data_IF_588823902953
#
_entry.id   IF_588823902953
#
_cell.length_a   1.000
_cell.length_b   1.000
_cell.length_c   1.000
_cell.angle_alpha   90.00
_cell.angle_beta   90.00
_cell.angle_gamma   90.00
#
_symmetry.space_group_name_H-M   'P 1'
#
loop_
_entity.id
_entity.type
_entity.pdbx_description
1 polymer ?
#
# COMPACT_ATOMS: atom_id res chain seq x y z
N UNK A 1 -5.05 20.97 25.52
CA UNK A 1 -5.37 20.77 23.59
C UNK A 1 -6.81 21.56 23.28
N UNK A 2 -6.09 21.59 22.06
CA UNK A 2 -6.83 23.18 21.62
C UNK A 2 -8.52 22.23 20.98
N UNK A 3 -9.53 22.44 21.76
CA UNK A 3 -10.76 22.31 21.51
C UNK A 3 -11.28 22.08 20.25
N UNK A 4 -10.80 22.79 19.33
CA UNK A 4 -11.17 22.86 17.93
C UNK A 4 -10.65 21.49 17.49
N UNK A 5 -9.50 21.14 17.33
CA UNK A 5 -8.40 20.08 17.20
C UNK A 5 -9.14 18.52 17.58
N UNK A 6 -9.57 18.87 19.18
CA UNK A 6 -10.50 18.17 19.70
C UNK A 6 -11.59 17.17 18.91
N UNK A 7 -12.04 18.29 18.02
CA UNK A 7 -13.36 17.90 17.60
C UNK A 7 -12.97 17.32 15.93
N UNK A 8 -12.19 17.95 15.56
CA UNK A 8 -11.59 17.36 14.19
C UNK A 8 -10.99 15.90 14.40
N UNK A 9 -9.51 15.43 15.37
CA UNK A 9 -9.90 14.04 15.96
C UNK A 9 -10.87 13.02 15.63
N UNK A 10 -12.10 13.43 16.37
CA UNK A 10 -13.50 12.69 16.70
C UNK A 10 -14.62 12.42 15.84
N UNK A 11 -13.80 13.86 14.91
CA UNK A 11 -14.85 13.42 13.31
C UNK A 11 -14.21 12.66 12.67
N UNK A 12 -12.53 12.82 12.43
CA UNK A 12 -12.00 11.69 11.49
C UNK A 12 -12.28 10.51 11.99
N UNK A 13 -12.07 9.99 13.34
CA UNK A 13 -12.45 8.71 14.21
C UNK A 13 -13.18 7.96 13.95
N UNK A 14 -14.71 8.77 14.16
CA UNK A 14 -16.23 8.44 13.55
C UNK A 14 -16.13 7.91 12.03
N UNK A 15 -15.80 8.94 11.34
CA UNK A 15 -15.31 8.96 9.60
C UNK A 15 -14.98 7.84 9.26
N UNK A 16 -13.91 7.31 9.99
CA UNK A 16 -13.40 6.13 9.37
C UNK A 16 -13.54 4.49 9.94
N UNK A 17 -14.48 4.89 11.07
CA UNK A 17 -15.59 3.65 11.97
C UNK A 17 -16.19 3.63 10.64
N UNK A 18 -17.06 4.41 9.90
CA UNK A 18 -18.28 4.54 9.30
C UNK A 18 -17.73 4.15 8.06
N UNK A 19 -16.58 4.44 7.61
CA UNK A 19 -15.97 3.52 6.43
C UNK A 19 -15.84 2.00 6.63
N UNK A 20 -15.25 1.82 7.84
CA UNK A 20 -14.65 0.75 8.03
C UNK A 20 -16.31 -0.63 8.11
N UNK A 21 -17.46 -0.15 9.02
CA UNK A 21 -18.34 -0.44 8.64
C UNK A 21 -18.91 -0.83 7.62
N UNK A 22 -19.07 -0.21 6.63
CA UNK A 22 -19.56 0.23 5.42
C UNK A 22 -18.94 -1.08 4.69
N UNK A 23 -17.49 -1.13 4.86
CA UNK A 23 -16.45 -1.86 3.87
C UNK A 23 -16.73 -3.41 4.02
N UNK A 24 -17.52 -3.83 6.00
CA UNK A 24 -17.14 -4.70 6.27
C UNK A 24 -19.27 -5.25 5.88
N UNK A 25 -20.28 -4.47 5.49
CA UNK A 25 -21.05 -4.61 4.95
C UNK A 25 -21.13 -5.06 3.34
N UNK A 26 -20.60 -4.26 2.85
CA UNK A 26 -20.17 -4.65 1.31
C UNK A 26 -19.90 -6.06 1.01
N UNK A 27 -18.75 -6.40 2.09
CA UNK A 27 -18.31 -7.80 2.06
C UNK A 27 -19.14 -8.82 2.44
N UNK A 28 -20.17 -8.50 3.14
CA UNK A 28 -21.23 -9.14 3.78
C UNK A 28 -22.07 -9.73 2.84
N UNK A 29 -22.40 -8.73 1.85
CA UNK A 29 -23.39 -8.27 0.68
C UNK A 29 -22.58 -9.31 -0.84
N UNK A 30 -21.20 -9.53 -0.61
CA UNK A 30 -20.32 -9.82 -1.80
C UNK A 30 -20.90 -11.46 -1.84
N UNK A 31 -21.10 -11.72 -3.46
CA UNK A 31 -21.31 -13.48 -3.88
C UNK A 31 -20.00 -14.09 -3.41
N UNK A 32 -20.25 -15.17 -3.02
CA UNK A 32 -18.95 -16.13 -3.02
C UNK A 32 -17.68 -16.05 -3.86
N UNK A 33 -18.11 -15.83 -5.28
CA UNK A 33 -17.30 -15.61 -5.91
C UNK A 33 -16.38 -14.32 -6.25
N UNK A 34 -16.52 -12.86 -5.01
CA UNK A 34 -16.42 -12.08 -4.83
C UNK A 34 -15.62 -12.05 -3.64
N UNK A 35 -15.88 -13.02 -2.79
CA UNK A 35 -15.21 -13.17 -1.55
C UNK A 35 -14.32 -13.42 -1.69
N UNK A 36 -13.89 -14.58 -2.89
CA UNK A 36 -12.52 -14.90 -2.89
C UNK A 36 -11.35 -13.67 -3.88
N UNK A 37 -12.22 -12.73 -4.35
CA UNK A 37 -11.63 -11.77 -5.02
C UNK A 37 -11.27 -10.65 -3.90
N UNK A 38 -12.14 -10.32 -2.76
CA UNK A 38 -12.00 -9.51 -1.62
C UNK A 38 -10.69 -10.28 -0.76
N UNK A 39 -10.32 -11.65 -0.31
CA UNK A 39 -8.97 -12.59 -0.25
C UNK A 39 -8.30 -12.52 -1.28
N UNK A 40 -8.36 -12.57 -2.51
CA UNK A 40 -7.68 -12.75 -3.92
C UNK A 40 -7.53 -11.12 -3.73
N UNK A 41 -6.62 -10.37 -3.32
CA UNK A 41 -6.28 -9.02 -4.02
C UNK A 41 -6.37 -8.98 -5.57
N UNK A 42 -7.42 -7.95 -5.99
CA UNK A 42 -7.63 -7.93 -7.53
C UNK A 42 -6.27 -7.97 -8.07
N UNK A 43 -5.48 -8.75 -8.90
CA UNK A 43 -4.22 -9.09 -9.16
C UNK A 43 -3.42 -8.00 -9.51
N UNK A 44 -3.41 -6.94 -8.52
CA UNK A 44 -3.06 -5.68 -8.88
C UNK A 44 -1.75 -5.88 -10.10
N UNK A 45 -1.47 -5.48 -11.40
CA UNK A 45 -0.47 -5.34 -11.93
C UNK A 45 0.75 -4.92 -11.29
N UNK A 46 2.24 -5.42 -11.17
CA UNK A 46 3.11 -4.79 -10.61
C UNK A 46 3.49 -3.44 -11.66
N UNK A 47 2.92 -3.06 -12.96
CA UNK A 47 2.86 -2.07 -13.37
C UNK A 47 2.67 -0.52 -13.13
N UNK A 48 1.68 -0.40 -11.71
CA UNK A 48 1.05 0.20 -11.05
C UNK A 48 2.27 0.93 -10.22
N UNK A 49 3.23 -0.20 -9.92
CA UNK A 49 4.59 0.43 -9.26
C UNK A 49 5.72 0.71 -10.18
N UNK A 50 5.85 0.07 -10.98
CA UNK A 50 7.11 0.20 -12.16
C UNK A 50 7.05 1.62 -13.24
N UNK A 51 5.86 2.18 -12.84
CA UNK A 51 5.79 3.51 -13.73
C UNK A 51 6.35 4.31 -13.04
N UNK A 52 6.57 4.72 -11.47
CA UNK A 52 7.14 5.18 -11.13
C UNK A 52 8.56 5.05 -11.28
N UNK A 53 9.22 6.57 -10.95
CA UNK A 53 10.68 6.61 -10.69
C UNK A 53 11.47 6.48 -9.40
N UNK A 54 11.66 5.60 -9.44
CA UNK A 54 12.83 4.95 -8.41
C UNK A 54 13.89 5.34 -7.88
N UNK A 55 14.63 5.70 -6.97
CA UNK A 55 15.81 5.88 -6.67
C UNK A 55 16.75 4.88 -5.93
N UNK A 56 18.32 4.48 -6.45
CA UNK A 56 18.48 3.43 -5.53
C UNK A 56 19.31 3.88 -4.28
N UNK A 57 19.23 3.50 -3.10
CA UNK A 57 19.77 3.89 -2.01
C UNK A 57 20.01 2.45 -0.93
N UNK A 58 21.03 2.93 -0.20
CA UNK A 58 21.78 1.90 0.21
C UNK A 58 21.73 2.33 2.04
N UNK A 59 20.78 1.15 2.51
CA UNK A 59 20.26 1.21 3.80
C UNK A 59 21.65 0.12 4.83
N UNK A 60 22.01 0.66 5.62
CA UNK A 60 23.03 -0.40 6.48
C UNK A 60 22.47 -1.90 7.16
N UNK A 61 20.66 -1.71 7.37
CA UNK A 61 20.10 -2.63 7.79
C UNK A 61 19.25 -3.71 6.68
N UNK A 62 18.94 -2.66 5.37
CA UNK A 62 18.06 -3.34 4.83
C UNK A 62 18.86 -3.46 3.02
N UNK A 63 20.46 -3.21 3.31
CA UNK A 63 20.80 -3.32 1.77
C UNK A 63 19.96 -2.40 1.13
N UNK A 64 20.55 -2.92 -0.62
CA UNK A 64 19.81 -2.10 -1.39
C UNK A 64 18.48 -1.91 -1.70
N UNK A 65 18.19 -0.85 -1.59
CA UNK A 65 16.42 -0.68 -1.71
C UNK A 65 16.15 0.73 -2.31
N UNK A 66 15.12 1.05 -2.90
CA UNK A 66 14.82 1.86 -4.13
C UNK A 66 13.55 3.06 -3.55
N UNK A 67 13.80 3.82 -3.50
CA UNK A 67 12.50 5.08 -3.27
C UNK A 67 12.06 6.04 -4.08
N UNK A 68 10.50 5.80 -4.30
CA UNK A 68 9.59 6.69 -5.10
C UNK A 68 9.18 8.25 -4.66
N UNK A 69 9.87 9.00 -4.72
CA UNK A 69 9.12 10.47 -3.81
C UNK A 69 8.15 10.99 -5.03
N UNK A 70 7.13 11.61 -4.21
CA UNK A 70 5.80 12.36 -4.63
C UNK A 70 5.93 13.22 -5.16
N UNK A 71 7.26 13.88 -5.33
CA UNK A 71 7.50 15.36 -5.67
C UNK A 71 8.31 14.70 -7.11
N UNK A 72 9.12 13.65 -7.09
CA UNK A 72 9.26 12.85 -8.28
C UNK A 72 8.43 12.56 -9.14
N UNK A 73 7.56 12.06 -8.97
CA UNK A 73 6.35 11.14 -9.20
C UNK A 73 4.77 12.11 -10.06
N UNK A 74 4.39 11.40 -11.51
CA UNK A 74 3.18 12.24 -11.17
C UNK A 74 1.97 11.75 -10.43
N UNK A 75 1.33 12.89 -9.96
CA UNK A 75 0.02 12.53 -8.62
C UNK A 75 -0.79 11.30 -9.56
N UNK A 76 -1.36 11.36 -10.43
CA UNK A 76 -2.16 10.43 -11.41
C UNK A 76 -1.54 8.68 -11.25
N UNK A 77 -0.32 8.66 -11.38
CA UNK A 77 0.57 7.60 -11.30
C UNK A 77 0.75 6.97 -9.74
N UNK A 78 0.95 8.48 -9.10
CA UNK A 78 1.56 8.27 -7.43
C UNK A 78 0.63 7.27 -6.92
N UNK A 79 -0.72 8.47 -6.81
CA UNK A 79 -1.53 8.32 -5.95
C UNK A 79 -2.60 6.87 -5.98
N UNK A 80 -2.67 5.82 -7.29
CA UNK A 80 -2.73 4.81 -7.55
C UNK A 80 -2.19 3.56 -6.67
N UNK A 81 -0.53 3.71 -6.65
CA UNK A 81 0.63 2.82 -6.46
C UNK A 81 0.39 3.75 -4.90
N UNK A 82 -0.04 4.17 -4.14
CA UNK A 82 0.05 4.69 -2.76
C UNK A 82 -1.10 4.21 -2.04
N UNK A 83 -2.09 4.51 -2.36
CA UNK A 83 -3.53 3.88 -1.94
C UNK A 83 -3.57 2.02 -2.51
N UNK A 84 -2.76 1.76 -3.05
CA UNK A 84 -2.60 0.17 -2.92
C UNK A 84 -1.87 -0.32 -2.00
N UNK A 85 -0.60 0.36 -1.48
CA UNK A 85 -0.08 0.08 -0.46
C UNK A 85 -0.70 0.15 1.20
N UNK A 86 -1.68 1.42 1.25
CA UNK A 86 -1.86 2.22 2.18
C UNK A 86 -3.23 0.85 2.15
N UNK A 87 -3.97 0.47 1.57
CA UNK A 87 -5.17 -0.21 1.58
C UNK A 87 -4.65 -1.56 2.05
N UNK A 88 -3.24 -2.23 1.66
CA UNK A 88 -2.91 -3.17 1.99
C UNK A 88 -2.03 -3.30 3.63
N UNK A 89 -2.22 -2.20 4.13
CA UNK A 89 -0.97 -2.06 5.63
C UNK A 89 0.42 -2.60 5.00
N UNK A 90 0.61 -2.21 4.08
CA UNK A 90 2.07 -2.20 3.55
C UNK A 90 3.30 -1.96 4.02
N UNK A 91 3.59 -2.26 5.46
CA UNK A 91 4.78 -2.06 5.96
C UNK A 91 6.37 -2.61 6.04
N UNK A 92 7.03 -1.83 6.55
CA UNK A 92 8.74 -2.52 6.14
C UNK A 92 8.65 -4.34 6.33
N UNK A 93 7.65 -4.82 7.60
CA UNK A 93 7.59 -5.75 8.35
C UNK A 93 6.82 -6.84 7.78
N UNK A 94 6.08 -5.77 6.96
CA UNK A 94 4.60 -7.02 6.01
C UNK A 94 4.91 -6.06 4.82
N UNK A 95 5.65 -6.61 3.97
CA UNK A 95 5.95 -5.70 2.49
C UNK A 95 4.51 -6.48 0.90
N UNK A 96 4.20 -5.46 0.79
CA UNK A 96 3.37 -5.44 0.05
C UNK A 96 4.09 -6.31 -1.52
N UNK A 97 3.88 -7.69 -2.58
CA UNK A 97 3.87 -8.16 -2.88
C UNK A 97 3.23 -9.36 -4.01
N UNK A 98 3.00 -8.91 -4.91
CA UNK A 98 2.07 -10.53 -5.96
C UNK A 98 2.93 -11.45 -6.07
N UNK A 99 2.36 -12.58 -6.72
CA UNK A 99 3.00 -13.68 -6.45
C UNK A 99 4.15 -13.93 -7.65
N UNK A 100 4.06 -13.08 -8.88
CA UNK A 100 4.86 -12.67 -9.54
C UNK A 100 5.66 -11.82 -9.76
N UNK A 101 5.69 -10.96 -8.83
CA UNK A 101 6.10 -9.61 -8.59
C UNK A 101 7.89 -9.70 -8.86
N UNK A 102 8.63 -8.87 -9.39
CA UNK A 102 9.75 -8.81 -9.46
C UNK A 102 10.57 -8.32 -7.92
N UNK A 103 9.77 -7.08 -7.30
CA UNK A 103 9.71 -6.31 -5.76
C UNK A 103 8.95 -6.70 -4.89
N UNK A 104 9.28 -6.23 -3.99
CA UNK A 104 8.45 -6.28 -2.59
C UNK A 104 8.58 -4.62 -2.67
N UNK A 105 6.94 -4.00 -1.89
CA UNK A 105 6.88 -2.82 -1.57
C UNK A 105 6.35 -2.47 -0.61
N UNK A 106 6.64 -1.24 0.04
CA UNK A 106 6.22 -0.88 1.13
C UNK A 106 6.31 0.77 1.96
N UNK A 107 5.39 1.26 2.52
CA UNK A 107 5.40 2.92 3.22
C UNK A 107 6.02 2.56 4.44
N UNK A 108 6.78 3.43 4.66
CA UNK A 108 7.43 4.41 5.64
C UNK A 108 7.86 5.63 5.58
N UNK A 109 6.97 6.66 6.68
CA UNK A 109 6.29 7.46 6.69
C UNK A 109 5.49 8.38 5.78
N UNK A 110 5.86 9.51 5.23
CA UNK A 110 4.71 10.40 4.05
C UNK A 110 5.57 10.36 2.78
N UNK A 111 5.09 10.76 1.65
CA UNK A 111 5.28 11.43 -0.13
C UNK A 111 6.33 10.07 -0.06
N UNK A 112 6.94 8.99 0.60
CA UNK A 112 7.44 7.71 0.01
C UNK A 112 6.60 6.35 -0.23
N UNK A 113 7.45 6.07 -1.69
CA UNK A 113 7.34 4.23 -1.97
C UNK A 113 8.66 3.85 -1.66
N UNK A 114 8.40 2.65 -0.84
CA UNK A 114 9.73 2.32 -0.59
C UNK A 114 9.72 0.62 -1.82
N UNK A 115 10.61 0.05 -2.49
CA UNK A 115 10.70 -1.37 -2.75
C UNK A 115 12.20 -1.82 -2.68
N UNK A 116 12.23 -3.13 -2.96
CA UNK A 116 13.08 -3.98 -2.74
C UNK A 116 12.84 -5.18 -3.60
N UNK A 117 13.61 -5.89 -4.45
CA UNK A 117 14.03 -6.79 -5.16
C UNK A 117 13.30 -8.05 -3.99
N UNK A 118 12.66 -8.90 -4.61
CA UNK A 118 12.36 -10.12 -4.45
C UNK A 118 13.43 -10.96 -4.34
N UNK A 119 14.08 -11.81 -3.35
CA UNK A 119 15.08 -12.66 -3.57
C UNK A 119 14.34 -13.65 -4.34
N UNK A 120 15.09 -14.52 -5.79
CA UNK A 120 14.01 -15.44 -6.48
C UNK A 120 13.71 -16.50 -5.13
N UNK A 121 12.61 -17.39 -5.75
CA UNK A 121 12.09 -18.30 -5.08
C UNK A 121 12.89 -19.61 -5.81
N UNK A 122 13.81 -20.70 -4.17
CA UNK A 122 14.53 -21.31 -5.02
C UNK A 122 13.55 -22.63 -5.63
N UNK A 123 13.40 -22.88 -6.72
CA UNK A 123 12.93 -23.73 -7.58
C UNK A 123 12.93 -25.29 -6.94
N UNK A 124 11.99 -25.70 -5.99
CA UNK A 124 12.18 -26.75 -5.50
C UNK A 124 11.45 -27.59 -7.08
#
# INVERSE_FOLDING_TARGET
MNKQVEFLVKLRDASQMLADATNEYIDSLAPPEAKEKNNKTVAVYEINFTTLKFETQQGAKLGEYEIAYKANNLEDKWRPAYNILRNSNATIKDRYHGETYAYSYWLYGEDKIYRQKLKPKPQS
#
